data_IF_369901848310
#
_entry.id   IF_369901848310
#
_cell.length_a   1.000
_cell.length_b   1.000
_cell.length_c   1.000
_cell.angle_alpha   90.00
_cell.angle_beta   90.00
_cell.angle_gamma   90.00
#
_symmetry.space_group_name_H-M   'P 1'
#
loop_
_entity.id
_entity.type
_entity.pdbx_description
1 polymer ?
#
# COMPACT_ATOMS: atom_id res chain seq x y z
N UNK A 1 -0.01 23.67 3.11
CA UNK A 1 -1.14 22.76 3.54
C UNK A 1 -2.56 22.91 3.36
N UNK A 2 -3.09 21.88 1.88
CA UNK A 2 -4.75 21.83 1.34
C UNK A 2 -4.76 21.44 0.64
N UNK A 3 -3.75 21.22 -0.44
CA UNK A 3 -4.14 20.56 -1.89
C UNK A 3 -4.83 19.57 -1.92
N UNK A 4 -5.91 19.53 -2.82
CA UNK A 4 -6.61 18.13 -3.07
C UNK A 4 -6.18 16.87 -2.99
N UNK A 5 -4.64 16.88 -3.60
CA UNK A 5 -3.61 15.82 -3.82
C UNK A 5 -3.33 15.21 -2.54
N UNK A 6 -2.83 16.24 -1.28
CA UNK A 6 -2.99 16.14 0.19
C UNK A 6 -4.49 15.24 0.52
N UNK A 7 -5.15 15.42 -0.21
CA UNK A 7 -6.47 15.13 0.74
C UNK A 7 -7.26 13.31 0.39
N UNK A 8 -6.26 13.27 -0.90
CA UNK A 8 -6.66 11.19 -1.14
C UNK A 8 -5.56 10.59 0.04
N UNK A 9 -4.31 11.28 -0.91
CA UNK A 9 -3.10 10.39 0.03
C UNK A 9 -3.33 10.23 2.10
N UNK A 10 -3.40 11.13 2.53
CA UNK A 10 -3.93 11.52 3.56
C UNK A 10 -5.34 10.71 4.25
N UNK A 11 -6.25 10.67 3.28
CA UNK A 11 -7.48 9.44 3.77
C UNK A 11 -6.79 7.89 3.33
N UNK A 12 -6.31 7.75 2.27
CA UNK A 12 -5.40 6.67 1.81
C UNK A 12 -4.87 6.16 3.25
N UNK A 13 -3.69 6.75 3.91
CA UNK A 13 -3.31 6.79 4.88
C UNK A 13 -3.73 6.42 6.24
N UNK A 14 -4.76 7.19 6.68
CA UNK A 14 -5.83 6.79 7.91
C UNK A 14 -6.33 5.59 7.25
N UNK A 15 -6.72 5.15 6.09
CA UNK A 15 -7.47 3.77 5.74
C UNK A 15 -6.39 3.03 6.32
N UNK A 16 -5.52 3.01 5.82
CA UNK A 16 -3.91 1.73 6.00
C UNK A 16 -3.53 1.76 7.32
N UNK A 17 -3.96 2.93 8.22
CA UNK A 17 -3.33 2.80 9.54
C UNK A 17 -4.71 2.76 10.44
N UNK A 18 -5.92 2.47 10.22
CA UNK A 18 -7.26 2.15 10.89
C UNK A 18 -7.33 0.64 10.41
N UNK A 19 -6.71 -0.05 9.39
CA UNK A 19 -6.72 -1.12 8.86
C UNK A 19 -6.30 -2.49 9.90
N UNK A 20 -6.94 -3.12 10.45
CA UNK A 20 -7.10 -4.40 11.17
C UNK A 20 -7.07 -5.80 10.43
N UNK A 21 -6.51 -6.82 10.74
CA UNK A 21 -6.50 -7.83 10.60
C UNK A 21 -6.79 -8.47 11.62
N UNK A 22 -8.11 -9.59 11.65
CA UNK A 22 -8.47 -10.13 12.33
C UNK A 22 -9.01 -12.14 12.61
N UNK A 23 -9.17 -12.17 10.78
CA UNK A 23 -9.42 -13.52 10.77
C UNK A 23 -9.70 -13.70 8.89
N UNK A 24 -9.89 -15.09 8.39
CA UNK A 24 -9.83 -14.50 7.07
C UNK A 24 -11.55 -15.35 6.72
N UNK A 25 -12.37 -14.87 7.57
CA UNK A 25 -13.70 -15.26 7.21
C UNK A 25 -14.49 -13.89 6.70
N UNK A 26 -13.79 -12.83 5.89
CA UNK A 26 -14.38 -11.48 5.96
C UNK A 26 -14.52 -11.89 4.10
N UNK A 27 -15.31 -10.81 3.84
CA UNK A 27 -15.70 -10.43 2.53
C UNK A 27 -15.14 -10.82 1.37
N UNK A 28 -13.65 -10.28 1.66
CA UNK A 28 -12.70 -10.45 0.90
C UNK A 28 -12.12 -11.58 0.49
N UNK A 29 -12.45 -12.76 0.93
CA UNK A 29 -12.18 -14.14 1.03
C UNK A 29 -13.31 -15.23 0.31
N UNK A 30 -13.92 -13.98 0.28
CA UNK A 30 -15.81 -15.00 -0.43
C UNK A 30 -15.23 -15.24 -2.46
N UNK A 31 -15.83 -16.22 -3.22
CA UNK A 31 -15.33 -16.25 -4.38
C UNK A 31 -16.05 -14.89 -5.26
N UNK A 32 -15.66 -14.68 -5.80
CA UNK A 32 -15.89 -13.62 -6.87
C UNK A 32 -16.75 -14.10 -8.10
N UNK A 33 -17.78 -13.43 -8.41
CA UNK A 33 -19.13 -13.90 -9.29
C UNK A 33 -18.41 -13.38 -11.10
N UNK A 34 -18.59 -14.13 -12.11
CA UNK A 34 -18.34 -13.69 -13.42
C UNK A 34 -19.11 -12.22 -13.74
N UNK A 35 -17.57 -11.24 -14.26
CA UNK A 35 -18.03 -10.31 -14.33
C UNK A 35 -17.44 -9.01 -13.32
N UNK A 36 -17.90 -9.57 -11.94
CA UNK A 36 -16.98 -8.77 -10.68
C UNK A 36 -15.84 -8.41 -10.68
N UNK A 37 -15.20 -7.53 -11.41
CA UNK A 37 -13.54 -6.98 -11.90
C UNK A 37 -13.44 -5.97 -10.93
N UNK A 38 -14.66 -5.43 -10.44
CA UNK A 38 -14.10 -4.07 -9.58
C UNK A 38 -14.29 -4.69 -8.31
N UNK A 39 -14.69 -5.60 -7.68
CA UNK A 39 -15.13 -6.09 -6.61
C UNK A 39 -13.93 -7.20 -6.34
N UNK A 40 -13.84 -7.95 -7.27
CA UNK A 40 -12.58 -8.68 -7.19
C UNK A 40 -11.45 -7.86 -6.66
N UNK A 41 -11.07 -6.63 -8.16
CA UNK A 41 -9.71 -6.01 -7.28
C UNK A 41 -9.66 -5.00 -6.06
N UNK A 42 -10.84 -4.57 -5.68
CA UNK A 42 -11.47 -4.55 -4.22
C UNK A 42 -10.61 -5.11 -3.24
N UNK A 43 -11.14 -6.49 -3.16
CA UNK A 43 -11.07 -7.70 -2.36
C UNK A 43 -9.89 -8.29 -2.42
N UNK A 44 -8.70 -7.81 -3.40
CA UNK A 44 -7.41 -8.06 -3.31
C UNK A 44 -6.24 -7.25 -2.54
N UNK A 45 -7.17 -5.75 -3.13
CA UNK A 45 -6.43 -4.71 -1.92
C UNK A 45 -6.52 -5.01 -0.59
N UNK A 46 -7.81 -5.04 -0.32
CA UNK A 46 -7.69 -5.55 1.42
C UNK A 46 -7.12 -6.88 1.71
N UNK A 47 -6.74 -8.16 0.85
CA UNK A 47 -6.15 -8.86 1.04
C UNK A 47 -4.55 -8.33 0.92
N UNK A 48 -4.15 -7.69 0.61
CA UNK A 48 -2.57 -7.08 0.86
C UNK A 48 -2.27 -6.29 1.87
N UNK A 49 -3.33 -5.25 2.42
CA UNK A 49 -3.69 -4.92 3.87
C UNK A 49 -3.90 -5.81 5.04
N UNK A 50 -4.16 -7.32 4.80
CA UNK A 50 -4.16 -7.93 5.27
C UNK A 50 -2.38 -8.70 5.83
N UNK A 51 -2.22 -8.81 4.63
CA UNK A 51 -0.64 -8.78 4.86
C UNK A 51 0.30 -8.16 5.22
N UNK A 52 -0.05 -6.81 5.24
CA UNK A 52 0.91 -5.83 5.73
C UNK A 52 0.07 -5.38 7.41
N UNK A 53 -1.04 -6.18 7.99
CA UNK A 53 -1.25 -6.28 9.40
C UNK A 53 -0.34 -7.40 9.83
N UNK A 54 0.02 -8.37 9.50
CA UNK A 54 0.68 -9.36 9.99
C UNK A 54 2.26 -8.77 9.98
N UNK A 55 2.73 -8.40 8.86
CA UNK A 55 4.10 -7.70 8.68
C UNK A 55 4.22 -6.70 9.95
N UNK A 56 3.29 -5.73 10.23
CA UNK A 56 3.53 -4.87 11.14
C UNK A 56 3.04 -5.15 12.68
N UNK A 57 2.58 -6.40 12.73
CA UNK A 57 2.44 -6.93 14.19
C UNK A 57 3.58 -7.48 14.29
N UNK A 58 4.41 -8.12 13.60
CA UNK A 58 5.94 -8.74 13.80
C UNK A 58 6.76 -7.77 13.87
N UNK A 59 6.88 -6.77 14.13
CA UNK A 59 7.30 -5.41 14.01
C UNK A 59 7.98 -4.25 15.36
N UNK A 60 7.09 -4.80 16.16
CA UNK A 60 6.88 -4.33 17.64
C UNK A 60 8.23 -3.64 18.12
N UNK A 61 9.64 -4.24 17.61
CA UNK A 61 10.45 -3.70 17.73
C UNK A 61 11.51 -2.73 17.08
N UNK A 62 10.74 -2.72 15.97
CA UNK A 62 11.53 -1.48 14.97
C UNK A 62 11.13 -0.29 14.84
N UNK A 63 12.28 0.90 14.87
CA UNK A 63 11.88 2.32 15.12
C UNK A 63 10.82 2.73 13.82
N UNK A 64 9.31 3.62 14.22
CA UNK A 64 8.66 3.56 12.85
C UNK A 64 8.82 5.30 12.37
N UNK A 65 10.18 4.67 11.74
CA UNK A 65 10.78 5.94 10.68
C UNK A 65 9.79 6.48 9.69
N UNK A 66 8.99 5.85 9.12
CA UNK A 66 7.98 6.57 7.93
C UNK A 66 6.29 6.15 8.16
N UNK A 67 6.50 6.59 9.38
CA UNK A 67 4.83 6.95 10.02
C UNK A 67 4.47 8.04 9.20
N UNK A 68 3.26 7.59 8.72
CA UNK A 68 2.21 8.58 7.79
C UNK A 68 3.04 8.34 6.23
N UNK A 69 3.37 7.97 6.29
CA UNK A 69 4.15 7.78 4.15
C UNK A 69 3.36 6.88 3.99
N UNK A 70 2.76 6.79 2.84
CA UNK A 70 1.98 5.99 1.62
C UNK A 70 3.23 5.96 0.78
N UNK A 71 4.42 4.75 0.52
CA UNK A 71 4.67 4.23 -0.48
C UNK A 71 4.01 3.31 -1.59
N UNK A 72 4.81 3.62 -3.17
CA UNK A 72 4.37 2.98 -4.13
C UNK A 72 6.02 2.70 -4.52
N UNK A 73 6.34 1.21 -4.83
CA UNK A 73 7.27 0.68 -5.19
C UNK A 73 7.00 0.54 -6.92
N UNK A 74 7.81 1.22 -8.28
CA UNK A 74 8.00 1.30 -9.45
C UNK A 74 8.81 0.65 -10.09
N UNK A 75 8.66 -0.63 -10.93
CA UNK A 75 9.39 -0.90 -11.36
C UNK A 75 10.57 -1.86 -11.26
N UNK A 76 11.88 -1.82 -11.73
CA UNK A 76 13.23 -2.68 -11.43
C UNK A 76 13.43 -2.00 -10.19
N UNK A 77 14.30 -2.15 -8.85
CA UNK A 77 14.69 -1.59 -7.63
C UNK A 77 16.03 -2.90 -7.31
N UNK A 78 17.04 -2.09 -6.48
CA UNK A 78 18.04 -3.22 -6.03
C UNK A 78 17.96 -2.46 -4.62
N UNK A 79 17.53 -2.73 -3.22
CA UNK A 79 17.36 -3.61 -3.29
C UNK A 79 15.49 -4.66 -4.19
N UNK A 80 15.18 -5.67 -3.74
CA UNK A 80 14.09 -6.03 -4.64
C UNK A 80 12.46 -5.38 -4.28
N UNK A 81 11.80 -5.66 -4.93
CA UNK A 81 10.21 -4.96 -4.22
C UNK A 81 9.95 -5.71 -2.97
N UNK A 82 9.94 -6.61 -3.01
CA UNK A 82 9.41 -7.56 -1.55
C UNK A 82 10.55 -7.46 -0.55
N UNK A 83 11.86 -6.62 -0.47
CA UNK A 83 12.54 -6.36 -0.01
C UNK A 83 11.92 -4.88 1.02
N UNK A 84 12.02 -3.77 -0.09
CA UNK A 84 11.71 -2.36 0.15
C UNK A 84 10.35 -2.55 0.56
N UNK A 85 8.97 -3.72 0.22
CA UNK A 85 7.81 -3.73 1.30
C UNK A 85 8.00 -3.90 2.24
N UNK A 86 8.48 -5.05 2.14
CA UNK A 86 8.90 -5.27 4.11
C UNK A 86 9.54 -4.35 5.05
N UNK A 87 10.49 -3.94 4.32
CA UNK A 87 11.41 -2.78 5.14
C UNK A 87 10.15 -1.70 5.34
N UNK A 88 9.80 -0.75 4.36
CA UNK A 88 8.79 -0.16 4.26
C UNK A 88 8.05 -0.29 5.62
N UNK A 89 6.81 -1.47 5.42
CA UNK A 89 5.91 -1.42 5.67
C UNK A 89 5.99 -2.01 7.49
N UNK A 90 6.91 -2.53 7.78
CA UNK A 90 7.68 -2.73 9.07
C UNK A 90 8.22 -1.42 10.10
N UNK A 91 8.93 -0.35 9.41
CA UNK A 91 8.98 0.45 9.87
C UNK A 91 7.87 2.12 9.79
N UNK A 92 6.88 1.54 9.33
CA UNK A 92 5.55 2.10 9.89
C UNK A 92 4.90 2.72 8.48
N UNK A 93 5.33 2.54 7.17
CA UNK A 93 4.48 3.20 6.10
C UNK A 93 3.76 1.58 5.72
N UNK A 94 2.48 2.79 5.42
CA UNK A 94 1.64 1.95 4.35
C UNK A 94 2.27 2.11 2.94
N UNK A 95 1.59 0.64 2.37
CA UNK A 95 2.72 0.09 1.15
C UNK A 95 1.43 -0.07 0.53
N UNK A 96 1.29 0.68 -1.07
CA UNK A 96 0.77 0.25 -2.16
C UNK A 96 1.00 -0.66 -3.11
N UNK A 97 0.53 -1.77 -3.09
CA UNK A 97 0.79 -2.49 -3.98
C UNK A 97 0.25 -1.85 -5.84
N UNK A 98 -0.59 -1.51 -5.62
CA UNK A 98 -1.40 -1.01 -6.78
C UNK A 98 -2.10 0.35 -7.15
N UNK A 99 -1.03 1.32 -7.58
CA UNK A 99 -1.90 2.63 -7.76
C UNK A 99 -2.74 3.16 -8.81
N UNK A 100 -3.88 3.03 -8.21
CA UNK A 100 -4.96 3.26 -9.12
C UNK A 100 -4.94 5.29 -9.40
N UNK A 101 -4.32 5.84 -8.81
CA UNK A 101 -3.96 7.65 -9.38
C UNK A 101 -2.95 7.87 -8.50
N UNK A 102 -2.34 9.02 -9.36
CA UNK A 102 -0.53 9.96 -8.44
C UNK A 102 -0.90 10.12 -7.45
N UNK A 103 -1.96 10.17 -6.70
CA UNK A 103 -2.63 10.97 -5.59
C UNK A 103 -2.49 10.29 -4.60
N UNK A 104 -2.76 9.28 -4.53
CA UNK A 104 -2.84 7.76 -3.59
C UNK A 104 -2.06 7.63 -2.66
N UNK A 105 -0.58 7.94 -3.52
CA UNK A 105 0.49 7.64 -2.81
C UNK A 105 1.52 8.75 -2.33
N UNK A 106 1.76 8.89 -1.07
CA UNK A 106 2.67 10.21 -0.91
C UNK A 106 4.29 9.69 -1.52
N UNK A 107 4.66 8.95 -1.79
CA UNK A 107 5.86 8.50 -2.42
C UNK A 107 5.93 7.69 -3.16
N UNK A 108 6.54 7.80 -4.48
CA UNK A 108 6.63 6.65 -5.42
C UNK A 108 8.36 6.14 -5.68
N UNK A 109 8.69 5.08 -5.33
CA UNK A 109 10.28 4.71 -5.43
C UNK A 109 10.53 4.03 -6.38
N UNK A 110 11.37 4.60 -7.38
CA UNK A 110 11.43 3.95 -8.56
C UNK A 110 13.17 4.18 -9.08
N UNK A 111 13.79 3.01 -9.23
CA UNK A 111 15.34 3.34 -9.87
C UNK A 111 14.80 3.69 -11.18
N UNK A 112 14.33 3.96 -12.29
CA UNK A 112 14.26 4.39 -13.19
C UNK A 112 13.12 4.66 -13.80
N UNK A 113 12.74 5.70 -14.63
CA UNK A 113 11.51 6.03 -15.05
C UNK A 113 11.29 6.28 -16.54
N UNK A 114 10.29 5.86 -17.45
CA UNK A 114 10.45 6.03 -18.67
C UNK A 114 10.15 7.37 -19.17
N UNK A 115 10.94 7.66 -20.24
CA UNK A 115 11.02 9.39 -20.44
C UNK A 115 9.44 9.98 -20.34
N UNK A 116 8.11 8.99 -20.47
CA UNK A 116 6.83 9.73 -20.99
C UNK A 116 6.64 9.97 -18.94
N UNK A 117 6.93 9.37 -18.57
CA UNK A 117 6.81 9.52 -16.99
C UNK A 117 8.07 10.57 -16.36
N UNK A 118 8.81 11.10 -16.78
CA UNK A 118 9.54 11.87 -16.34
C UNK A 118 9.49 13.63 -16.52
N UNK A 119 8.99 13.90 -17.79
CA UNK A 119 8.02 15.25 -18.32
C UNK A 119 6.92 15.46 -17.43
#
# INVERSE_FOLDING_TARGET
MGSRLEKNSSQVRKRIEGHTFEDEEGEEYEPSKFGGFDDYFRRKKIKLQNLDANLRAASSDKPQLFKGIVAHVSGYTQPSLSVLHRELVQHGAGFLQYLDGKTMATHIVASTLPPKKAV
#
